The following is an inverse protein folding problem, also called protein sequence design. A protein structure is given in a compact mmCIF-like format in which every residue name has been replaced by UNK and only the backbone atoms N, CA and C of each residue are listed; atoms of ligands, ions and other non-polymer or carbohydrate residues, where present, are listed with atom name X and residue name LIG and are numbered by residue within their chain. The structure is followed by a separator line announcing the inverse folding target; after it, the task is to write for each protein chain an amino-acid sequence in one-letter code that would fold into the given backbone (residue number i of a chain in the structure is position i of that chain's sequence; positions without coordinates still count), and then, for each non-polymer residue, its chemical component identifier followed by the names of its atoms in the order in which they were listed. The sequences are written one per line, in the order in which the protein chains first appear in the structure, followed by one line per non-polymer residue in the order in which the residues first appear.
data_IF_859741679190
#
_entry.id   IF_859741679190
#
_cell.length_a   1.000
_cell.length_b   1.000
_cell.length_c   1.000
_cell.angle_alpha   90.00
_cell.angle_beta   90.00
_cell.angle_gamma   90.00
#
_symmetry.space_group_name_H-M   'P 1'
#
loop_
_entity.id
_entity.type
_entity.pdbx_description
1 polymer ?
#
# COMPACT_ATOMS: atom_id res chain seq x y z
N UNK A 1 -5.25 -32.74 -3.11
CA UNK A 1 -4.25 -31.59 -2.86
C UNK A 1 -2.58 -31.64 -2.47
N UNK A 2 -1.93 -30.85 -3.83
CA UNK A 2 -0.71 -31.40 -3.45
C UNK A 2 0.10 -30.69 -2.34
N UNK A 3 1.14 -31.39 -2.11
CA UNK A 3 1.96 -30.45 -0.90
C UNK A 3 2.25 -28.99 -0.88
N UNK A 4 2.45 -28.76 -1.92
CA UNK A 4 2.74 -27.40 -2.59
C UNK A 4 1.76 -26.47 -2.37
N UNK A 5 0.28 -26.80 -2.54
CA UNK A 5 -0.46 -25.99 -2.65
C UNK A 5 -1.29 -25.75 -1.14
N UNK A 6 -1.06 -27.26 -0.15
CA UNK A 6 -0.99 -27.02 1.13
C UNK A 6 -0.10 -25.63 2.11
N UNK A 7 0.87 -25.80 1.29
CA UNK A 7 1.86 -24.86 1.80
C UNK A 7 1.33 -22.97 1.31
N UNK A 8 1.02 -23.01 0.20
CA UNK A 8 0.34 -22.11 -0.26
C UNK A 8 -0.66 -21.21 0.90
N UNK A 9 -1.57 -22.25 0.60
CA UNK A 9 -2.96 -21.76 1.57
C UNK A 9 -2.53 -21.60 3.05
N UNK A 10 -1.57 -22.60 3.67
CA UNK A 10 -1.01 -21.46 4.90
C UNK A 10 -0.72 -20.38 5.39
N UNK A 11 0.40 -20.29 4.16
CA UNK A 11 1.25 -18.91 3.61
C UNK A 11 0.60 -17.56 3.81
N UNK A 12 -0.68 -17.85 3.04
CA UNK A 12 -2.35 -17.12 2.64
C UNK A 12 -2.70 -16.60 3.85
N UNK A 13 -3.27 -17.89 4.54
CA UNK A 13 -3.59 -17.22 5.76
C UNK A 13 -3.05 -16.74 7.15
N UNK A 14 -1.78 -16.77 6.92
CA UNK A 14 -0.84 -16.39 8.05
C UNK A 14 -0.23 -14.91 7.23
N UNK A 15 -0.51 -14.15 6.40
CA UNK A 15 -0.37 -12.71 5.40
C UNK A 15 -1.86 -12.56 5.93
N UNK A 16 -3.20 -13.11 5.39
CA UNK A 16 -4.63 -12.67 5.45
C UNK A 16 -4.97 -12.22 7.11
N UNK A 17 -4.27 -12.57 8.12
CA UNK A 17 -4.56 -12.29 9.08
C UNK A 17 -3.21 -11.36 9.96
N UNK A 18 -2.08 -11.43 9.39
CA UNK A 18 -1.13 -9.93 9.53
C UNK A 18 -1.77 -9.22 8.63
N UNK A 19 -1.96 -9.06 7.89
CA UNK A 19 -2.86 -7.67 7.30
C UNK A 19 -3.34 -7.19 8.10
N UNK A 20 -4.54 -7.84 9.13
CA UNK A 20 -5.75 -7.12 9.62
C UNK A 20 -5.01 -6.67 11.18
N UNK A 21 -4.02 -7.35 11.73
CA UNK A 21 -3.50 -7.31 12.86
C UNK A 21 -2.40 -6.05 13.00
N UNK A 22 -1.79 -5.66 11.52
CA UNK A 22 -1.13 -4.66 11.60
C UNK A 22 -2.08 -3.66 11.13
N UNK A 23 -3.03 -3.61 9.73
CA UNK A 23 -4.04 -2.56 9.91
C UNK A 23 -4.74 -2.29 10.87
N UNK A 24 -4.49 -2.98 12.32
CA UNK A 24 -5.27 -2.54 13.48
C UNK A 24 -4.59 -1.93 14.29
N UNK A 25 -3.27 -2.42 14.63
CA UNK A 25 -2.73 -2.18 15.66
C UNK A 25 -1.47 -1.59 15.47
N UNK A 26 -0.95 -1.50 13.98
CA UNK A 26 0.04 -0.78 13.52
C UNK A 26 1.33 -1.67 13.86
N UNK A 27 2.51 -1.05 12.90
CA UNK A 27 4.05 -2.38 13.29
C UNK A 27 4.50 -2.19 14.31
N UNK A 28 4.80 -1.23 15.16
CA UNK A 28 5.37 -1.44 16.46
C UNK A 28 4.31 -1.73 17.51
N UNK A 29 3.25 -2.16 17.30
CA UNK A 29 2.48 -2.23 18.40
C UNK A 29 2.33 -4.09 18.37
N UNK A 30 1.94 -4.58 16.92
CA UNK A 30 2.04 -5.69 16.72
C UNK A 30 3.01 -6.94 17.17
N UNK A 31 2.72 -7.82 17.95
CA UNK A 31 3.22 -9.39 18.18
C UNK A 31 3.31 -10.19 17.13
N UNK A 32 4.09 -10.74 16.65
CA UNK A 32 4.05 -12.35 15.45
C UNK A 32 3.48 -13.20 16.43
N UNK A 33 3.75 -13.62 17.94
CA UNK A 33 3.57 -14.75 19.07
C UNK A 33 1.88 -14.64 18.57
N UNK A 34 0.98 -13.26 18.82
CA UNK A 34 -0.26 -13.49 18.52
C UNK A 34 -0.88 -13.94 17.38
N UNK A 35 -0.65 -14.19 16.28
CA UNK A 35 -1.01 -15.13 14.98
C UNK A 35 -1.20 -16.00 15.72
N UNK A 36 -0.62 -16.96 16.52
CA UNK A 36 -0.70 -18.07 16.69
C UNK A 36 -2.10 -18.64 17.81
N UNK A 37 -2.66 -17.26 18.25
CA UNK A 37 -4.14 -17.18 18.72
C UNK A 37 -5.20 -17.53 17.48
N UNK A 38 -4.83 -17.35 16.27
CA UNK A 38 -5.74 -17.18 15.07
C UNK A 38 -5.71 -18.93 14.57
N UNK A 39 -7.01 -19.08 14.79
CA UNK A 39 -7.08 -21.01 14.58
C UNK A 39 -6.77 -21.35 13.18
N UNK A 40 -5.84 -22.47 13.27
CA UNK A 40 -4.84 -23.43 12.21
C UNK A 40 -3.06 -22.60 12.06
N UNK A 41 -3.23 -21.22 12.92
CA UNK A 41 -1.99 -20.93 12.73
C UNK A 41 -0.59 -21.32 14.22
N UNK A 42 -0.28 -22.66 13.70
CA UNK A 42 1.05 -22.98 14.67
C UNK A 42 2.12 -22.65 14.28
N UNK A 43 2.39 -22.39 15.89
CA UNK A 43 4.32 -21.41 15.68
C UNK A 43 5.04 -21.55 15.00
N UNK A 44 5.42 -23.53 14.99
CA UNK A 44 6.18 -23.99 13.52
C UNK A 44 6.01 -23.95 12.37
N UNK A 45 4.57 -23.59 12.01
CA UNK A 45 4.13 -22.88 10.37
C UNK A 45 4.64 -21.42 10.14
N UNK A 46 4.08 -20.74 11.35
CA UNK A 46 4.44 -19.57 11.07
C UNK A 46 5.94 -19.18 10.87
N UNK A 47 7.09 -19.70 11.93
CA UNK A 47 8.61 -19.58 11.96
C UNK A 47 8.74 -20.22 11.04
N UNK A 48 8.24 -21.56 10.02
CA UNK A 48 8.96 -21.79 8.80
C UNK A 48 8.73 -21.12 7.88
N UNK A 49 7.77 -20.14 7.70
CA UNK A 49 7.04 -19.58 6.44
C UNK A 49 8.19 -17.97 6.27
N UNK A 50 8.07 -17.34 7.70
CA UNK A 50 8.81 -16.15 7.71
C UNK A 50 9.60 -16.22 9.18
N UNK A 51 10.85 -14.91 8.82
CA UNK A 51 11.80 -15.54 9.87
C UNK A 51 11.59 -14.42 11.35
N UNK A 52 10.35 -13.46 10.77
CA UNK A 52 10.08 -12.71 11.86
C UNK A 52 8.89 -11.41 11.96
N UNK A 53 9.08 -10.71 12.53
CA UNK A 53 7.75 -9.47 12.46
C UNK A 53 8.35 -8.85 10.79
N UNK A 54 9.21 -8.51 10.97
CA UNK A 54 9.65 -7.18 9.80
C UNK A 54 9.62 -8.04 8.54
N UNK A 55 9.81 -9.44 8.44
CA UNK A 55 9.90 -10.29 6.99
C UNK A 55 8.36 -10.34 6.73
N UNK A 56 7.77 -10.63 8.00
CA UNK A 56 6.23 -10.59 7.29
C UNK A 56 5.11 -9.26 7.04
N UNK A 57 5.98 -7.91 7.54
CA UNK A 57 5.73 -7.12 7.55
C UNK A 57 5.89 -6.93 6.33
N UNK A 58 7.07 -6.73 5.76
CA UNK A 58 7.87 -6.58 4.12
C UNK A 58 6.77 -7.26 3.26
N UNK A 59 6.44 -8.57 3.50
CA UNK A 59 5.36 -9.38 2.57
C UNK A 59 3.97 -8.54 2.69
N UNK A 60 3.36 -8.34 3.81
CA UNK A 60 1.93 -7.47 3.61
C UNK A 60 2.28 -6.28 2.98
N UNK A 61 3.41 -5.04 3.42
CA UNK A 61 3.73 -4.48 2.31
C UNK A 61 3.72 -4.36 0.98
N UNK A 62 4.58 -5.55 0.45
CA UNK A 62 4.66 -6.07 -1.38
C UNK A 62 3.34 -6.09 -1.37
N UNK A 63 2.50 -6.89 -1.24
CA UNK A 63 1.31 -7.39 -1.72
C UNK A 63 0.61 -6.03 -1.50
N UNK A 64 0.45 -5.53 -0.18
CA UNK A 64 -0.26 -4.32 -0.61
C UNK A 64 -0.30 -3.43 -1.71
N UNK A 65 1.21 -3.06 -1.87
CA UNK A 65 1.56 -2.48 -2.94
C UNK A 65 1.41 -2.87 -4.31
N UNK A 66 1.47 -4.44 -4.92
CA UNK A 66 1.00 -5.16 -5.74
C UNK A 66 -0.46 -4.72 -6.22
N UNK A 67 -1.16 -5.10 -5.06
CA UNK A 67 -2.34 -5.03 -5.16
C UNK A 67 -3.11 -3.05 -5.23
N UNK A 68 -2.13 -2.37 -4.81
CA UNK A 68 -2.88 -0.88 -5.20
C UNK A 68 -2.06 -0.48 -6.78
N UNK A 69 -1.38 -0.62 -7.26
CA UNK A 69 -0.47 -1.06 -8.66
C UNK A 69 -1.67 -1.51 -9.71
N UNK A 70 -2.14 -2.58 -9.49
CA UNK A 70 -3.14 -3.20 -10.09
C UNK A 70 -4.46 -2.31 -10.13
N UNK A 71 -5.02 -1.78 -8.65
CA UNK A 71 -6.07 -0.89 -9.07
C UNK A 71 -5.88 0.37 -10.11
N UNK A 72 -4.59 1.15 -9.33
CA UNK A 72 -4.78 2.20 -10.14
C UNK A 72 -3.75 2.60 -11.00
N UNK A 73 -3.36 1.60 -11.88
CA UNK A 73 -3.08 1.59 -13.50
C UNK A 73 -4.41 1.45 -13.86
N UNK A 74 -5.31 -0.10 -13.27
CA UNK A 74 -6.39 -0.54 -14.41
C UNK A 74 -6.13 -1.89 -15.15
N UNK A 75 -6.91 -2.04 -15.77
CA UNK A 75 -6.90 -3.26 -17.17
C UNK A 75 -6.21 -2.70 -17.96
N UNK A 76 -6.00 -1.46 -18.73
CA UNK A 76 -5.15 -0.54 -19.67
C UNK A 76 -3.57 -0.75 -19.15
N UNK A 77 -3.29 -0.79 -18.11
CA UNK A 77 -1.80 -0.35 -17.52
C UNK A 77 -1.62 1.01 -17.85
N UNK A 78 -2.34 2.17 -18.66
CA UNK A 78 -2.03 3.22 -18.76
C UNK A 78 -1.81 3.91 -17.63
N UNK A 79 -1.45 5.25 -17.73
CA UNK A 79 -1.52 6.42 -16.60
C UNK A 79 -3.17 7.30 -16.91
N UNK A 80 -3.55 6.84 -15.62
CA UNK A 80 -4.73 7.45 -15.77
C UNK A 80 -5.04 8.66 -15.72
N UNK A 81 -6.31 9.56 -15.89
CA UNK A 81 -6.76 10.62 -15.53
C UNK A 81 -6.43 10.93 -13.92
N UNK A 82 -6.32 12.25 -13.58
CA UNK A 82 -6.44 12.87 -12.32
C UNK A 82 -7.56 12.11 -11.53
N UNK A 83 -8.60 12.13 -11.99
CA UNK A 83 -10.15 11.71 -11.63
C UNK A 83 -10.17 10.43 -11.57
N UNK A 84 -9.94 9.49 -12.51
CA UNK A 84 -9.55 8.07 -12.53
C UNK A 84 -8.83 7.98 -11.45
N UNK A 85 -7.72 8.32 -11.21
CA UNK A 85 -6.80 7.80 -10.45
C UNK A 85 -7.53 7.81 -8.88
N UNK A 86 -8.37 9.38 -8.68
CA UNK A 86 -8.85 9.73 -7.34
C UNK A 86 -9.81 8.66 -6.98
N UNK A 87 -10.83 8.29 -7.81
CA UNK A 87 -11.62 7.18 -7.88
C UNK A 87 -11.13 5.97 -7.75
N UNK A 88 -10.11 5.12 -8.50
CA UNK A 88 -9.29 4.13 -8.29
C UNK A 88 -8.89 4.22 -6.76
N UNK A 89 -8.20 5.23 -5.93
CA UNK A 89 -7.64 5.26 -4.72
C UNK A 89 -9.02 5.23 -4.03
N UNK A 90 -9.72 5.55 -3.78
CA UNK A 90 -11.12 5.55 -3.42
C UNK A 90 -11.66 3.88 -3.11
N UNK A 91 -11.89 3.55 -4.54
CA UNK A 91 -12.25 1.99 -4.66
C UNK A 91 -11.13 0.99 -4.23
N UNK A 92 -9.69 1.27 -4.09
CA UNK A 92 -9.13 0.60 -3.45
C UNK A 92 -9.22 0.56 -1.87
N UNK A 93 -9.44 1.61 -1.18
CA UNK A 93 -9.84 1.60 0.15
C UNK A 93 -10.92 1.27 0.63
N UNK A 94 -12.02 1.21 -0.07
CA UNK A 94 -13.23 0.59 0.05
C UNK A 94 -13.03 -0.99 0.05
N UNK A 95 -12.68 -1.18 -1.22
CA UNK A 95 -12.65 -2.83 -1.17
C UNK A 95 -11.14 -4.02 -0.63
N UNK A 96 -10.43 -3.14 0.06
CA UNK A 96 -9.42 -3.58 0.41
C UNK A 96 -9.03 -2.65 1.37
N UNK A 97 -9.62 -2.86 2.61
CA UNK A 97 -8.92 -1.85 3.87
C UNK A 97 -7.96 -2.18 4.35
N UNK A 98 -7.57 -3.30 4.48
CA UNK A 98 -6.31 -3.73 5.46
C UNK A 98 -5.59 -3.48 4.79
N UNK A 99 -5.38 -3.60 3.13
CA UNK A 99 -4.19 -3.61 2.45
C UNK A 99 -3.90 -1.92 2.16
N UNK A 100 -5.02 -1.10 1.72
CA UNK A 100 -5.20 0.27 1.67
C UNK A 100 -4.48 1.28 2.88
N UNK A 101 -4.74 0.60 4.02
CA UNK A 101 -4.44 1.05 5.76
C UNK A 101 -2.73 0.43 5.50
N UNK A 102 -2.12 -0.42 5.11
CA UNK A 102 -1.01 -0.63 4.98
C UNK A 102 0.21 -0.09 4.31
N UNK A 103 -0.68 0.12 2.80
CA UNK A 103 -0.15 0.59 1.83
C UNK A 103 -0.32 2.51 2.20
N UNK A 104 -0.96 2.85 2.44
CA UNK A 104 -1.20 4.29 3.19
C UNK A 104 0.12 4.73 4.08
N UNK A 105 -0.01 3.44 4.94
CA UNK A 105 1.29 4.06 6.71
C UNK A 105 2.05 3.79 5.80
N UNK A 106 2.83 2.85 4.70
CA UNK A 106 4.15 2.47 4.30
C UNK A 106 4.50 3.92 3.73
N UNK A 107 3.58 4.45 3.09
CA UNK A 107 4.26 6.01 2.32
C UNK A 107 3.93 7.06 3.14
N UNK A 108 3.85 7.21 4.16
CA UNK A 108 3.49 8.27 4.86
C UNK A 108 4.65 8.15 6.46
N UNK A 109 4.55 7.19 6.86
CA UNK A 109 5.17 6.65 8.55
C UNK A 109 5.53 5.48 8.40
N UNK A 110 6.38 5.51 7.30
CA UNK A 110 7.19 3.94 7.41
C UNK A 110 8.30 4.01 8.51
N UNK A 111 8.39 2.76 9.38
CA UNK A 111 9.44 2.40 10.24
C UNK A 111 11.19 2.62 9.72
N UNK A 112 11.73 3.63 10.65
CA UNK A 112 13.18 3.45 10.05
C UNK A 112 13.98 2.35 9.88
N UNK A 113 13.75 1.49 10.37
CA UNK A 113 14.73 -0.23 9.87
C UNK A 113 14.08 -0.85 9.07
N UNK A 114 12.83 0.03 7.93
CA UNK A 114 12.11 -0.65 6.76
C UNK A 114 12.38 0.27 5.91
N UNK A 115 12.75 1.68 5.57
CA UNK A 115 12.70 2.35 5.02
C UNK A 115 13.85 1.94 3.84
N UNK A 116 14.48 1.30 4.06
CA UNK A 116 15.47 1.09 2.95
C UNK A 116 14.99 -0.31 1.83
N UNK A 117 14.10 -1.00 2.64
CA UNK A 117 13.53 -2.43 1.82
C UNK A 117 12.12 -1.82 1.03
N UNK A 118 11.77 -0.49 2.23
CA UNK A 118 10.18 -0.41 1.10
C UNK A 118 10.28 0.73 -0.19
N UNK A 119 11.68 1.72 0.00
CA UNK A 119 12.04 2.76 -0.62
C UNK A 119 11.67 2.33 -2.58
N UNK A 120 12.11 1.59 -2.64
CA UNK A 120 11.87 0.95 -4.18
C UNK A 120 10.49 1.25 -4.44
N UNK A 121 9.62 0.66 -3.78
CA UNK A 121 8.24 0.12 -3.90
C UNK A 121 7.52 1.79 -3.76
N UNK A 122 7.67 2.33 -2.88
CA UNK A 122 7.45 3.68 -2.70
C UNK A 122 7.83 4.80 -4.01
N UNK A 123 9.10 4.62 -4.75
CA UNK A 123 9.59 5.32 -5.88
C UNK A 123 8.38 4.81 -7.05
N UNK A 124 7.88 3.81 -7.25
CA UNK A 124 7.12 3.91 -8.17
C UNK A 124 5.58 4.50 -7.81
N UNK A 125 5.16 4.62 -6.39
CA UNK A 125 3.81 5.19 -6.90
C UNK A 125 4.51 6.69 -6.84
N UNK A 126 5.30 7.06 -6.32
CA UNK A 126 5.76 8.73 -6.32
C UNK A 126 5.91 8.65 -8.46
N UNK A 127 6.49 8.33 -8.78
CA UNK A 127 6.83 8.64 -10.22
C UNK A 127 5.18 8.50 -10.63
N UNK A 128 4.68 7.02 -10.46
CA UNK A 128 3.43 7.33 -11.14
C UNK A 128 2.55 8.83 -10.42
N UNK A 129 2.59 9.31 -9.55
CA UNK A 129 1.77 10.15 -9.36
C UNK A 129 2.44 11.69 -9.92
N UNK A 130 4.00 11.28 -10.02
CA UNK A 130 4.22 12.42 -10.89
C UNK A 130 3.68 12.61 -12.42
N UNK A 131 3.31 11.28 -12.80
CA UNK A 131 2.93 11.54 -14.27
C UNK A 131 1.30 11.57 -14.48
N UNK A 132 0.48 11.12 -13.90
CA UNK A 132 -0.88 11.77 -12.78
C UNK A 132 -0.88 12.99 -13.41
N UNK A 133 -0.18 13.98 -12.77
CA UNK A 133 0.24 15.69 -12.47
C UNK A 133 0.64 16.14 -13.66
N UNK A 134 2.10 15.47 -14.30
CA UNK A 134 2.34 15.97 -15.76
C UNK A 134 0.97 15.87 -16.64
N UNK A 135 0.45 14.22 -16.49
CA UNK A 135 -0.53 14.43 -17.53
C UNK A 135 -2.06 15.71 -17.23
N UNK A 136 -2.21 15.67 -16.12
CA UNK A 136 -3.07 16.83 -15.95
C UNK A 136 -2.70 18.38 -16.44
N UNK A 137 -1.58 18.44 -16.31
CA UNK A 137 -1.20 19.90 -16.30
C UNK A 137 -0.84 19.77 -18.18
N UNK A 138 -0.45 19.31 -18.62
CA UNK A 138 -0.61 19.23 -20.25
C UNK A 138 -2.27 19.12 -20.82
N UNK A 139 -2.49 18.72 -19.80
CA UNK A 139 -4.58 18.64 -20.73
C UNK A 139 -5.04 19.71 -20.48
N UNK A 140 -4.29 20.48 -19.35
CA UNK A 140 -5.06 21.68 -18.59
C UNK A 140 -4.72 23.24 -19.09
N UNK A 141 -5.22 24.30 -18.94
CA UNK A 141 -5.22 25.45 -19.30
C UNK A 141 -4.43 26.23 -18.06
N UNK A 142 -3.41 26.51 -17.75
CA UNK A 142 -3.14 26.94 -16.76
C UNK A 142 -3.70 28.72 -17.14
N UNK A 143 -4.05 29.24 -15.20
CA UNK A 143 -3.80 30.77 -15.47
C UNK A 143 -2.57 31.34 -15.39
N UNK A 144 -2.66 32.34 -15.99
CA UNK A 144 -1.47 33.69 -16.24
C UNK A 144 -0.50 33.55 -15.19
N UNK A 145 -0.87 33.67 -14.02
CA UNK A 145 0.09 33.35 -12.94
C UNK A 145 0.32 32.24 -12.22
N UNK A 146 -0.18 30.96 -12.86
CA UNK A 146 0.48 29.63 -12.23
C UNK A 146 1.14 29.25 -13.32
N UNK A 147 2.21 28.87 -13.18
CA UNK A 147 3.47 27.93 -13.91
C UNK A 147 3.23 26.88 -13.21
N UNK A 148 3.77 25.96 -14.23
CA UNK A 148 3.95 24.24 -14.20
C UNK A 148 4.71 23.80 -12.73
N UNK A 149 5.29 24.50 -12.55
CA UNK A 149 6.24 24.57 -11.03
C UNK A 149 5.07 24.61 -9.68
N UNK A 150 4.32 25.63 -9.92
CA UNK A 150 3.96 25.88 -8.72
C UNK A 150 2.44 24.48 -9.06
N UNK A 151 1.67 24.53 -10.25
CA UNK A 151 0.35 23.85 -10.35
C UNK A 151 1.22 22.25 -9.67
N UNK A 152 2.34 21.65 -10.08
CA UNK A 152 2.80 20.37 -9.40
C UNK A 152 2.83 20.74 -8.24
N UNK A 153 3.62 21.66 -7.05
CA UNK A 153 3.30 21.97 -5.81
C UNK A 153 2.22 21.64 -5.00
N UNK A 154 1.09 22.80 -6.00
CA UNK A 154 -0.22 22.07 -5.54
C UNK A 154 -0.94 20.86 -5.34
N UNK A 155 -0.57 20.15 -6.65
CA UNK A 155 -1.01 18.73 -6.89
C UNK A 155 -0.30 17.74 -5.88
N UNK A 156 0.82 18.06 -5.71
CA UNK A 156 1.47 17.29 -4.44
C UNK A 156 0.80 17.46 -3.05
N UNK A 157 0.59 18.68 -2.53
CA UNK A 157 -0.10 19.00 -1.23
C UNK A 157 -1.22 18.16 -1.10
N UNK A 158 -2.32 18.27 -2.44
CA UNK A 158 -3.80 17.70 -2.65
C UNK A 158 -3.48 16.14 -2.50
N UNK A 159 -2.61 15.57 -2.87
CA UNK A 159 -2.30 14.15 -2.92
C UNK A 159 -1.82 13.92 -1.81
N UNK A 160 -0.90 14.46 -0.99
CA UNK A 160 -0.25 14.09 0.57
C UNK A 160 -1.29 14.56 1.62
N UNK A 161 -2.35 15.12 1.15
CA UNK A 161 -3.76 15.92 2.23
C UNK A 161 -5.07 14.18 1.95
N UNK A 162 -4.59 13.81 0.91
CA UNK A 162 -5.76 12.26 0.25
C UNK A 162 -5.11 11.22 1.13
N UNK A 163 -3.73 11.33 1.16
CA UNK A 163 -3.42 9.92 2.08
C UNK A 163 -3.43 10.18 3.11
N UNK A 164 -3.04 11.05 3.74
CA UNK A 164 -3.09 11.43 5.05
C UNK A 164 -4.53 11.49 5.41
N UNK A 165 -5.83 11.76 4.82
CA UNK A 165 -6.96 11.42 5.41
C UNK A 165 -7.41 9.57 5.29
N UNK A 166 -6.82 8.81 4.26
CA UNK A 166 -7.87 7.55 4.54
C UNK A 166 -6.24 7.39 5.81
N UNK A 167 -5.44 7.17 6.11
CA UNK A 167 -4.98 6.79 7.80
C UNK A 167 -5.26 8.02 8.67
N UNK A 168 -6.76 7.89 8.65
CA UNK A 168 -7.19 9.05 9.72
C UNK A 168 -8.62 8.52 10.20
N UNK A 169 -9.24 8.19 8.95
CA UNK A 169 -10.80 6.81 8.32
C UNK A 169 -10.84 6.16 8.57
N UNK A 170 -9.98 5.01 8.84
CA UNK A 170 -9.22 3.58 9.01
C UNK A 170 -9.83 2.68 10.35
#
# INVERSE_FOLDING_TARGET
MKKEEKTRLRREKIITAALFEFATKGYQVFVINELCKVDGIAKGVLYHNFSGKSDLYLTCIQESFEKALAVFLGVDGQVPSLADYMERCHQFYQQYPEHSHIFFEAMIATPEELEADIAPQKAIFLDLNEQVCQKLISESKLKEHIDEKRAMAYLRLIQDMFRSYYLTVS
#
